data_IF_433006706021
#
_entry.id   IF_433006706021
#
_cell.length_a   1.000
_cell.length_b   1.000
_cell.length_c   1.000
_cell.angle_alpha   90.00
_cell.angle_beta   90.00
_cell.angle_gamma   90.00
#
_symmetry.space_group_name_H-M   'P 1'
#
loop_
_entity.id
_entity.type
_entity.pdbx_description
1 polymer ?
#
# COMPACT_ATOMS: atom_id res chain seq x y z
N UNK A 1 -20.18 37.91 -11.15
CA UNK A 1 -18.87 36.93 -11.04
C UNK A 1 -18.16 36.08 -11.79
N UNK A 2 -17.08 36.18 -12.39
CA UNK A 2 -17.02 35.39 -13.21
C UNK A 2 -16.10 34.16 -12.35
N UNK A 3 -16.35 33.01 -12.74
CA UNK A 3 -15.76 31.41 -12.08
C UNK A 3 -14.03 31.83 -13.08
N UNK A 4 -12.99 31.85 -11.92
CA UNK A 4 -11.80 31.68 -11.49
C UNK A 4 -11.68 30.37 -12.68
N UNK A 5 -11.21 30.42 -13.97
CA UNK A 5 -10.50 30.15 -14.96
C UNK A 5 -9.47 29.15 -14.71
N UNK A 6 -8.14 29.61 -14.02
CA UNK A 6 -7.13 28.91 -13.57
C UNK A 6 -7.54 27.49 -12.42
N UNK A 7 -8.85 27.92 -11.82
CA UNK A 7 -9.26 27.04 -10.83
C UNK A 7 -9.36 26.23 -11.58
N UNK A 8 -10.40 26.40 -12.60
CA UNK A 8 -11.26 25.48 -13.36
C UNK A 8 -10.83 24.48 -13.88
N UNK A 9 -9.90 24.80 -14.91
CA UNK A 9 -8.58 23.98 -15.42
C UNK A 9 -7.53 23.53 -14.46
N UNK A 10 -7.23 23.88 -13.80
CA UNK A 10 -6.23 22.63 -12.79
C UNK A 10 -6.99 21.87 -12.33
N UNK A 11 -7.75 22.25 -11.96
CA UNK A 11 -9.20 21.19 -11.21
C UNK A 11 -9.30 19.93 -12.18
N UNK A 12 -10.06 20.30 -13.12
CA UNK A 12 -9.70 19.40 -14.32
C UNK A 12 -8.76 18.36 -14.58
N UNK A 13 -7.40 19.06 -14.46
CA UNK A 13 -5.88 18.44 -15.05
C UNK A 13 -5.59 17.44 -14.37
N UNK A 14 -5.61 17.95 -12.66
CA UNK A 14 -5.31 16.87 -11.65
C UNK A 14 -6.54 16.20 -11.57
N UNK A 15 -7.49 16.03 -11.95
CA UNK A 15 -8.25 15.29 -11.66
C UNK A 15 -8.50 14.08 -13.00
N UNK A 16 -8.43 14.65 -13.93
CA UNK A 16 -8.01 13.88 -15.55
C UNK A 16 -6.93 13.16 -15.08
N UNK A 17 -5.87 13.41 -14.22
CA UNK A 17 -4.88 12.35 -14.15
C UNK A 17 -5.00 11.35 -13.50
N UNK A 18 -5.49 11.64 -12.47
CA UNK A 18 -6.08 10.22 -11.12
C UNK A 18 -6.80 9.70 -12.10
N UNK A 19 -8.01 10.17 -12.68
CA UNK A 19 -8.97 9.63 -13.35
C UNK A 19 -8.34 8.32 -14.40
N UNK A 20 -7.22 8.53 -14.83
CA UNK A 20 -6.50 7.96 -15.83
C UNK A 20 -5.26 7.07 -15.09
N UNK A 21 -5.08 7.26 -14.05
CA UNK A 21 -4.26 6.25 -13.03
C UNK A 21 -5.05 5.59 -12.60
N UNK A 22 -6.12 5.88 -12.00
CA UNK A 22 -7.51 5.12 -11.75
C UNK A 22 -7.39 4.07 -12.36
N UNK A 23 -7.83 4.15 -13.76
CA UNK A 23 -7.87 2.98 -14.65
C UNK A 23 -6.75 2.01 -15.21
N UNK A 24 -5.77 2.68 -15.02
CA UNK A 24 -4.27 1.92 -15.48
C UNK A 24 -4.61 0.70 -13.92
N UNK A 25 -4.84 1.43 -12.61
CA UNK A 25 -4.36 0.61 -11.27
C UNK A 25 -5.51 -0.19 -11.29
N UNK A 26 -6.40 -0.17 -12.41
CA UNK A 26 -7.88 -1.22 -11.75
C UNK A 26 -7.54 -2.52 -13.33
N UNK A 27 -7.03 -1.66 -14.53
CA UNK A 27 -6.52 -2.74 -15.36
C UNK A 27 -5.52 -3.73 -15.10
N UNK A 28 -4.44 -3.24 -14.54
CA UNK A 28 -3.36 -4.36 -14.00
C UNK A 28 -3.84 -5.21 -12.95
N UNK A 29 -4.54 -4.67 -11.88
CA UNK A 29 -5.05 -5.05 -10.49
C UNK A 29 -6.00 -5.97 -11.26
N UNK A 30 -6.93 -6.40 -12.18
CA UNK A 30 -8.42 -6.94 -12.86
C UNK A 30 -7.27 -7.96 -13.82
N UNK A 31 -6.36 -7.78 -14.77
CA UNK A 31 -4.91 -8.71 -14.91
C UNK A 31 -4.19 -9.51 -14.02
N UNK A 32 -4.20 -8.83 -13.05
CA UNK A 32 -3.15 -9.74 -11.79
C UNK A 32 -3.88 -10.92 -11.43
N UNK A 33 -5.02 -10.45 -11.41
CA UNK A 33 -6.33 -11.28 -10.44
C UNK A 33 -6.73 -12.20 -11.34
N UNK A 34 -6.51 -12.35 -12.47
CA UNK A 34 -7.45 -13.06 -13.65
C UNK A 34 -6.28 -14.67 -13.65
N UNK A 35 -4.82 -13.63 -13.71
CA UNK A 35 -3.89 -14.35 -14.56
C UNK A 35 -3.26 -15.56 -13.09
N UNK A 36 -3.46 -15.08 -11.77
CA UNK A 36 -3.31 -15.68 -10.33
C UNK A 36 -4.68 -16.69 -10.11
N UNK A 37 -5.44 -17.40 -10.79
CA UNK A 37 -6.91 -18.43 -10.62
C UNK A 37 -6.07 -19.30 -10.83
N UNK A 38 -5.02 -19.69 -10.90
CA UNK A 38 -4.62 -21.16 -11.09
C UNK A 38 -3.40 -21.81 -9.58
N UNK A 39 -2.94 -20.90 -8.67
CA UNK A 39 -2.22 -21.41 -7.82
C UNK A 39 -2.30 -21.46 -6.50
N UNK A 40 -1.99 -22.23 -5.78
CA UNK A 40 -2.28 -21.91 -4.32
C UNK A 40 -2.11 -21.20 -3.34
N UNK A 41 -1.08 -20.32 -3.86
CA UNK A 41 -0.61 -19.21 -3.24
C UNK A 41 -1.44 -18.19 -3.49
N UNK A 42 -2.51 -17.80 -3.63
CA UNK A 42 -3.54 -17.00 -4.12
C UNK A 42 -4.29 -16.70 -2.21
N UNK A 43 -4.37 -17.40 -1.81
CA UNK A 43 -5.30 -16.79 -0.41
C UNK A 43 -4.46 -15.99 0.30
N UNK A 44 -2.99 -15.57 0.51
CA UNK A 44 -2.53 -14.70 0.69
C UNK A 44 -2.26 -13.23 0.12
N UNK A 45 -2.60 -13.71 -1.55
CA UNK A 45 -2.16 -12.27 -2.30
C UNK A 45 -3.16 -12.26 -2.71
N UNK A 46 -4.70 -12.75 -2.72
CA UNK A 46 -6.16 -11.92 -3.26
C UNK A 46 -6.28 -10.91 -2.67
N UNK A 47 -6.66 -11.11 -1.33
CA UNK A 47 -6.74 -10.02 -0.01
C UNK A 47 -6.47 -8.25 -0.87
N UNK A 48 -5.04 -8.18 -1.08
CA UNK A 48 -3.90 -7.47 -1.55
C UNK A 48 -4.65 -6.97 -3.43
N UNK A 49 -4.66 -7.71 -3.87
CA UNK A 49 -4.98 -7.49 -5.48
C UNK A 49 -6.59 -7.03 -5.10
N UNK A 50 -7.60 -7.75 -4.02
CA UNK A 50 -8.96 -7.03 -4.42
C UNK A 50 -8.90 -5.96 -3.99
N UNK A 51 -8.24 -5.37 -2.40
CA UNK A 51 -8.09 -3.89 -2.20
C UNK A 51 -7.22 -2.88 -2.95
N UNK A 52 -6.33 -3.38 -3.83
CA UNK A 52 -6.20 -2.67 -4.67
C UNK A 52 -7.10 -2.41 -6.12
N UNK A 53 -7.75 -3.50 -6.08
CA UNK A 53 -9.36 -3.30 -7.34
C UNK A 53 -10.26 -1.63 -6.55
N UNK A 54 -10.66 -2.19 -5.23
CA UNK A 54 -10.92 -0.88 -4.48
C UNK A 54 -10.75 0.49 -4.49
N UNK A 55 -9.53 0.47 -4.78
CA UNK A 55 -8.76 1.36 -5.07
C UNK A 55 -8.65 2.61 -6.32
N UNK A 56 -8.47 1.65 -7.05
CA UNK A 56 -8.80 1.85 -8.11
C UNK A 56 -10.21 2.45 -8.97
N UNK A 57 -10.97 1.65 -8.45
CA UNK A 57 -12.68 2.21 -8.56
C UNK A 57 -12.88 3.44 -7.78
N UNK A 58 -12.18 3.35 -6.46
CA UNK A 58 -12.21 4.79 -5.78
C UNK A 58 -11.97 6.43 -6.68
N UNK A 59 -10.41 6.19 -7.10
CA UNK A 59 -9.73 6.88 -7.69
C UNK A 59 -10.42 7.04 -8.54
N UNK A 60 -11.02 6.24 -9.72
CA UNK A 60 -11.48 6.56 -11.20
C UNK A 60 -13.01 7.04 -10.92
N UNK A 61 -13.91 6.63 -10.20
CA UNK A 61 -15.23 7.39 -9.44
C UNK A 61 -14.87 8.70 -8.58
N UNK A 62 -14.04 9.06 -8.57
CA UNK A 62 -13.86 10.77 -8.04
C UNK A 62 -13.22 11.19 -9.02
N UNK A 63 -12.04 10.71 -9.88
CA UNK A 63 -11.22 11.62 -10.58
C UNK A 63 -12.44 12.09 -11.73
N UNK A 64 -13.36 11.18 -12.04
CA UNK A 64 -14.87 11.27 -13.40
C UNK A 64 -15.87 12.54 -12.55
N UNK A 65 -16.08 12.65 -11.31
CA UNK A 65 -16.76 13.28 -10.75
C UNK A 65 -16.15 14.79 -10.33
N UNK A 66 -15.02 14.85 -10.02
CA UNK A 66 -14.08 15.86 -9.98
C UNK A 66 -13.53 16.88 -11.66
N UNK A 67 -13.70 16.10 -12.28
CA UNK A 67 -13.52 16.36 -14.30
C UNK A 67 -14.99 16.86 -14.77
N UNK A 68 -15.95 16.21 -14.23
CA UNK A 68 -16.81 16.28 -15.00
C UNK A 68 -18.23 17.52 -14.06
N UNK A 69 -18.04 17.70 -13.07
CA UNK A 69 -18.34 18.54 -12.15
C UNK A 69 -17.46 20.35 -12.19
N UNK A 70 -16.16 20.02 -12.07
CA UNK A 70 -15.60 20.97 -13.20
C UNK A 70 -16.09 21.65 -14.65
N UNK A 71 -15.90 21.37 -15.87
CA UNK A 71 -16.63 21.61 -16.93
C UNK A 71 -17.56 21.35 -16.61
N UNK A 72 -18.88 20.89 -16.36
CA UNK A 72 -20.17 20.93 -16.12
C UNK A 72 -20.64 21.98 -15.41
N UNK A 73 -19.54 22.20 -14.43
CA UNK A 73 -20.17 23.47 -13.61
C UNK A 73 -21.24 23.12 -12.99
N UNK A 74 -21.30 21.85 -12.66
CA UNK A 74 -22.33 20.93 -11.90
C UNK A 74 -21.90 20.87 -10.41
N UNK A 75 -22.71 21.89 -9.55
CA UNK A 75 -22.61 22.06 -8.17
C UNK A 75 -22.94 20.47 -7.38
N UNK A 76 -23.78 19.82 -8.00
CA UNK A 76 -24.35 18.33 -7.38
C UNK A 76 -22.81 17.51 -7.29
N UNK A 77 -22.27 17.26 -8.60
CA UNK A 77 -21.11 16.59 -9.19
C UNK A 77 -19.99 16.76 -8.10
N UNK A 78 -19.22 18.14 -7.99
CA UNK A 78 -18.68 18.92 -6.85
C UNK A 78 -18.30 18.49 -5.63
N UNK A 79 -20.06 18.67 -5.28
CA UNK A 79 -20.64 18.37 -3.92
C UNK A 79 -20.04 16.90 -3.54
N UNK A 80 -20.60 15.90 -4.51
CA UNK A 80 -20.66 14.60 -4.25
C UNK A 80 -18.02 14.58 -4.44
N UNK A 81 -17.86 15.34 -5.30
CA UNK A 81 -16.40 15.04 -5.38
C UNK A 81 -16.10 15.41 -3.41
N UNK A 82 -16.50 16.47 -3.25
CA UNK A 82 -15.75 17.15 -1.67
C UNK A 82 -16.29 15.97 -0.53
N UNK A 83 -17.32 15.50 -0.58
CA UNK A 83 -17.49 14.35 0.27
C UNK A 83 -17.03 13.56 0.27
N UNK A 84 -16.76 12.79 -1.04
CA UNK A 84 -15.71 11.66 -1.29
C UNK A 84 -14.55 11.93 -0.72
N UNK A 85 -13.91 12.93 -1.05
CA UNK A 85 -12.81 12.97 0.07
C UNK A 85 -12.83 13.47 0.90
N UNK A 86 -14.06 14.29 1.62
CA UNK A 86 -13.62 14.20 2.84
C UNK A 86 -14.37 12.88 4.01
N UNK A 87 -14.63 11.51 3.15
CA UNK A 87 -14.82 10.54 3.94
C UNK A 87 -13.26 9.73 4.07
N UNK A 88 -12.82 9.57 2.63
CA UNK A 88 -11.80 8.86 2.45
C UNK A 88 -10.44 9.94 3.33
N UNK A 89 -10.27 11.05 3.65
CA UNK A 89 -9.60 12.05 4.57
C UNK A 89 -10.08 11.60 6.23
N UNK A 90 -11.06 11.37 6.42
CA UNK A 90 -11.70 10.71 7.67
C UNK A 90 -11.09 9.68 8.03
N UNK A 91 -11.52 8.71 6.76
CA UNK A 91 -10.82 7.04 7.36
C UNK A 91 -9.09 6.78 7.08
N UNK A 92 -8.64 7.67 5.99
CA UNK A 92 -6.79 7.61 6.53
C UNK A 92 -6.47 8.42 7.70
N UNK A 93 -6.94 9.68 8.53
CA UNK A 93 -6.93 9.90 10.05
C UNK A 93 -7.05 8.61 10.65
N UNK A 94 -8.38 8.24 10.68
CA UNK A 94 -8.62 6.87 11.41
C UNK A 94 -7.51 6.01 11.50
N UNK A 95 -7.03 5.64 10.24
CA UNK A 95 -6.47 4.42 10.29
C UNK A 95 -4.73 5.07 10.93
N UNK A 96 -4.47 6.25 10.33
CA UNK A 96 -3.55 6.51 11.09
C UNK A 96 -3.37 6.65 12.48
N UNK A 97 -4.23 6.90 12.90
CA UNK A 97 -4.35 7.15 14.77
C UNK A 97 -4.57 5.79 15.15
N UNK A 98 -5.27 4.54 14.62
CA UNK A 98 -5.36 3.32 14.79
C UNK A 98 -3.77 2.53 14.45
N UNK A 99 -3.57 2.93 13.58
CA UNK A 99 -2.45 2.26 13.32
C UNK A 99 -0.89 2.87 14.54
N UNK A 100 -0.99 4.02 15.08
CA UNK A 100 -0.10 4.67 15.83
C UNK A 100 -0.79 4.46 17.41
N UNK A 101 -1.57 3.67 17.61
CA UNK A 101 -1.85 3.57 19.08
C UNK A 101 -1.85 2.01 18.75
N UNK A 102 -1.91 0.71 18.05
CA UNK A 102 -2.23 0.06 18.50
C UNK A 102 -0.46 -1.47 18.03
N UNK A 103 0.85 -0.35 18.16
CA UNK A 103 1.65 -0.59 17.26
C UNK A 103 2.23 -1.77 17.95
N UNK A 104 1.86 -2.25 19.18
CA UNK A 104 2.29 -3.43 20.07
C UNK A 104 1.55 -4.61 19.83
N UNK A 105 -0.02 -4.56 19.30
CA UNK A 105 -0.71 -5.61 18.98
C UNK A 105 -0.15 -5.90 17.57
N UNK A 106 0.32 -4.81 16.71
CA UNK A 106 0.68 -5.00 15.22
C UNK A 106 2.26 -5.98 15.22
N UNK A 107 2.85 -5.80 16.00
CA UNK A 107 4.10 -6.24 16.26
C UNK A 107 3.33 -8.30 17.13
N UNK A 108 2.83 -7.89 18.14
CA UNK A 108 2.42 -9.49 18.34
C UNK A 108 1.63 -10.52 17.15
N UNK A 109 0.85 -9.87 16.08
CA UNK A 109 0.06 -10.23 15.47
C UNK A 109 1.10 -10.79 14.26
N UNK A 110 2.40 -9.80 13.91
CA UNK A 110 3.42 -10.22 12.94
C UNK A 110 3.38 -11.44 13.24
N UNK A 111 4.49 -11.32 14.88
CA UNK A 111 5.01 -12.70 15.26
C UNK A 111 4.65 -13.83 15.41
N UNK A 112 2.78 -13.68 15.66
CA UNK A 112 1.96 -14.78 15.96
C UNK A 112 2.20 -15.10 14.55
N UNK A 113 1.91 -14.95 13.19
CA UNK A 113 1.70 -15.18 11.80
C UNK A 113 3.34 -15.61 11.14
N UNK A 114 4.40 -15.21 11.47
CA UNK A 114 5.32 -15.63 11.49
C UNK A 114 5.62 -16.94 11.89
N UNK A 115 5.37 -17.03 13.46
CA UNK A 115 5.35 -18.09 14.10
C UNK A 115 4.70 -19.25 13.43
N UNK A 116 3.32 -19.29 12.91
CA UNK A 116 2.88 -19.83 11.58
C UNK A 116 3.41 -20.57 10.70
N UNK A 117 4.81 -20.02 10.06
CA UNK A 117 5.54 -20.53 9.29
C UNK A 117 6.23 -21.42 10.01
N UNK A 118 6.63 -21.86 10.84
CA UNK A 118 7.52 -22.71 11.50
C UNK A 118 6.34 -23.66 11.58
N UNK A 119 7.38 -25.70 11.23
CA UNK A 119 8.72 -25.66 10.37
C UNK A 119 8.48 -25.37 9.03
N UNK A 120 9.79 -24.44 8.83
CA UNK A 120 10.06 -23.71 7.64
C UNK A 120 10.07 -24.71 6.94
N UNK A 121 10.74 -26.19 6.93
CA UNK A 121 10.91 -27.36 6.07
C UNK A 121 9.43 -28.26 5.46
N UNK A 122 8.60 -27.90 6.64
CA UNK A 122 7.39 -28.49 6.03
C UNK A 122 6.26 -27.30 4.70
N UNK A 123 6.67 -26.63 5.24
CA UNK A 123 5.82 -25.71 3.77
C UNK A 123 6.22 -25.85 2.44
N UNK A 124 5.02 -24.63 1.09
CA UNK A 124 5.23 -25.12 0.54
C UNK A 124 6.22 -24.83 -0.18
N UNK A 125 6.79 -25.45 -1.73
CA UNK A 125 7.72 -25.08 -2.65
C UNK A 125 7.82 -23.86 -2.39
N UNK A 126 6.76 -22.79 -2.90
CA UNK A 126 7.09 -22.02 -3.28
C UNK A 126 7.61 -20.80 -2.05
N UNK A 127 7.06 -20.67 -0.76
CA UNK A 127 6.99 -20.61 0.49
C UNK A 127 8.10 -20.57 1.09
N UNK A 128 9.25 -21.90 0.87
CA UNK A 128 10.19 -22.04 0.66
C UNK A 128 11.38 -21.57 -0.11
N UNK A 129 10.81 -20.82 -1.55
CA UNK A 129 11.68 -20.02 -2.53
C UNK A 129 11.38 -18.84 -2.06
N UNK A 130 10.58 -18.44 -1.84
CA UNK A 130 10.52 -16.77 -1.09
C UNK A 130 11.14 -16.36 -0.48
N UNK A 131 11.18 -17.23 0.79
CA UNK A 131 12.51 -17.21 1.90
C UNK A 131 13.81 -17.21 1.33
N UNK A 132 14.06 -18.24 0.78
CA UNK A 132 15.45 -18.68 0.38
C UNK A 132 16.21 -17.34 -0.34
N UNK A 133 15.21 -16.85 -1.41
CA UNK A 133 15.70 -15.97 -1.73
C UNK A 133 16.01 -14.15 -0.75
N UNK A 134 15.15 -14.25 0.28
CA UNK A 134 15.07 -13.30 1.24
C UNK A 134 16.65 -13.72 2.18
N UNK A 135 16.70 -15.18 2.29
CA UNK A 135 17.43 -14.88 2.90
C UNK A 135 19.06 -14.64 2.42
N UNK A 136 19.11 -14.89 1.26
CA UNK A 136 20.40 -14.61 0.04
C UNK A 136 20.31 -13.07 0.12
N UNK A 137 19.27 -11.94 0.12
CA UNK A 137 19.10 -10.91 0.26
C UNK A 137 19.70 -10.10 1.32
N UNK A 138 18.84 -10.91 1.94
CA UNK A 138 19.18 -10.29 3.78
C UNK A 138 20.48 -10.86 4.54
N UNK A 139 21.05 -11.88 4.02
CA UNK A 139 22.61 -12.28 4.56
C UNK A 139 21.99 -12.86 6.10
N UNK A 140 20.97 -13.32 6.19
CA UNK A 140 20.43 -14.08 7.16
C UNK A 140 19.97 -15.75 6.76
N UNK A 141 19.80 -16.07 8.07
CA UNK A 141 19.11 -17.51 8.02
C UNK A 141 17.69 -17.88 8.87
N UNK A 142 16.77 -18.42 8.35
CA UNK A 142 15.69 -18.80 8.80
C UNK A 142 15.05 -17.79 9.51
N UNK A 143 13.80 -17.84 9.97
CA UNK A 143 13.02 -16.55 10.46
C UNK A 143 12.95 -16.04 11.44
N UNK A 144 12.95 -16.60 12.45
CA UNK A 144 12.85 -16.03 14.10
C UNK A 144 14.01 -16.56 15.03
N UNK A 145 14.62 -17.67 14.98
CA UNK A 145 15.64 -18.72 15.86
C UNK A 145 16.45 -18.98 14.76
N UNK A 146 16.80 -18.25 14.10
CA UNK A 146 17.97 -18.29 13.20
C UNK A 146 17.87 -19.54 12.44
N UNK A 147 19.04 -20.41 11.76
CA UNK A 147 19.13 -21.74 11.47
C UNK A 147 18.00 -23.14 11.98
N UNK A 148 18.00 -22.96 13.27
CA UNK A 148 16.67 -23.96 13.72
C UNK A 148 15.88 -23.94 13.52
N UNK A 149 15.22 -23.14 12.52
CA UNK A 149 13.59 -22.68 12.03
C UNK A 149 13.49 -23.94 10.51
N UNK A 150 14.72 -23.69 10.22
CA UNK A 150 14.80 -25.39 8.71
C UNK A 150 15.11 -26.84 9.61
N UNK A 151 15.19 -27.42 11.26
CA UNK A 151 15.55 -28.29 11.60
C UNK A 151 17.04 -28.75 10.78
N UNK A 152 16.93 -29.84 10.25
CA UNK A 152 18.30 -30.83 9.91
C UNK A 152 18.43 -30.41 8.38
N UNK A 153 17.92 -29.82 7.65
CA UNK A 153 17.52 -29.78 6.36
C UNK A 153 17.96 -27.99 5.88
N UNK A 154 19.05 -27.14 6.83
CA UNK A 154 19.43 -25.79 6.03
C UNK A 154 19.42 -26.00 4.64
N UNK A 155 18.74 -24.96 4.24
CA UNK A 155 18.98 -25.04 2.45
C UNK A 155 20.58 -23.96 2.28
N UNK A 156 21.42 -24.21 1.12
CA UNK A 156 22.40 -23.23 1.07
C UNK A 156 22.03 -21.71 0.78
N UNK A 157 21.02 -21.27 1.00
CA UNK A 157 21.01 -19.36 0.94
C UNK A 157 21.29 -19.38 2.31
N UNK A 158 21.22 -20.16 3.34
CA UNK A 158 21.98 -20.12 4.37
C UNK A 158 23.65 -19.94 4.65
N UNK A 159 23.96 -19.95 3.41
CA UNK A 159 25.68 -19.92 3.31
C UNK A 159 26.54 -19.13 4.12
N UNK A 160 27.05 -18.82 5.06
CA UNK A 160 27.78 -17.36 5.30
C UNK A 160 28.69 -17.74 4.45
N UNK A 161 29.02 -16.75 3.49
CA UNK A 161 30.20 -16.63 2.48
C UNK A 161 30.85 -15.69 3.11
N UNK A 162 30.84 -14.50 4.46
CA UNK A 162 31.41 -13.26 4.42
C UNK A 162 31.68 -13.43 5.80
N UNK A 163 33.30 -13.48 6.03
CA UNK A 163 33.88 -13.78 7.22
C UNK A 163 33.87 -12.55 8.04
N UNK A 164 33.12 -11.37 7.92
CA UNK A 164 32.25 -9.73 8.33
C UNK A 164 31.11 -10.27 8.99
N UNK A 165 30.27 -11.12 8.62
CA UNK A 165 28.60 -11.41 9.45
C UNK A 165 29.08 -12.75 10.35
N UNK A 166 27.94 -12.28 11.45
CA UNK A 166 28.15 -13.43 12.47
C UNK A 166 27.36 -14.75 11.89
N UNK A 167 28.81 -15.52 11.58
CA UNK A 167 28.58 -17.03 11.10
C UNK A 167 28.18 -17.64 12.68
N UNK A 168 27.33 -19.23 12.75
CA UNK A 168 27.75 -20.25 13.35
C UNK A 168 27.89 -21.39 12.59
N UNK A 169 28.46 -22.53 13.32
CA UNK A 169 28.07 -24.01 12.23
C UNK A 169 27.26 -24.73 13.05
N UNK A 170 26.17 -24.92 11.57
CA UNK A 170 25.30 -25.83 11.89
C UNK A 170 25.30 -26.92 11.25
N UNK A 171 24.95 -28.34 11.24
CA UNK A 171 24.55 -29.03 10.56
C UNK A 171 26.18 -29.45 9.62
N UNK A 172 27.42 -29.14 10.09
CA UNK A 172 28.26 -28.99 9.41
C UNK A 172 29.05 -28.18 8.15
N UNK A 173 27.93 -27.36 8.38
CA UNK A 173 28.01 -26.03 6.97
C UNK A 173 28.05 -24.81 7.99
N UNK A 174 29.06 -23.56 8.00
CA UNK A 174 28.96 -22.62 8.27
C UNK A 174 27.64 -21.51 7.90
N UNK A 175 27.10 -21.07 8.08
CA UNK A 175 25.61 -20.79 8.02
C UNK A 175 25.72 -19.65 8.76
N UNK A 176 24.30 -18.15 8.09
CA UNK A 176 24.23 -16.88 8.80
C UNK A 176 23.52 -16.78 10.64
N UNK A 177 23.88 -16.74 11.49
CA UNK A 177 23.55 -16.65 12.89
C UNK A 177 22.28 -15.79 12.68
N UNK A 178 22.38 -14.76 12.45
CA UNK A 178 21.15 -13.53 12.44
C UNK A 178 20.10 -14.30 11.73
N UNK A 179 18.96 -14.32 12.86
CA UNK A 179 17.77 -14.67 12.32
C UNK A 179 17.19 -13.50 11.00
N UNK A 180 16.07 -14.21 10.26
CA UNK A 180 16.45 -13.15 8.96
C UNK A 180 14.40 -11.83 9.38
N UNK A 181 14.15 -12.40 10.67
CA UNK A 181 13.09 -11.18 11.09
C UNK A 181 13.97 -9.66 11.46
N UNK A 182 15.05 -9.79 11.58
CA UNK A 182 15.98 -8.48 12.13
C UNK A 182 15.66 -7.47 10.68
N UNK A 183 16.26 -8.20 9.86
CA UNK A 183 16.72 -7.81 8.46
C UNK A 183 14.83 -7.41 7.75
N UNK A 184 13.69 -8.25 7.88
CA UNK A 184 12.29 -8.01 7.45
C UNK A 184 12.12 -7.00 8.76
N UNK A 185 12.21 -6.59 10.48
CA UNK A 185 11.89 -5.49 10.49
C UNK A 185 12.45 -4.20 10.11
N UNK A 186 13.78 -4.47 9.72
CA UNK A 186 14.47 -2.99 9.51
C UNK A 186 14.18 -2.80 8.20
N UNK A 187 13.97 -3.71 7.12
CA UNK A 187 13.45 -3.48 5.80
C UNK A 187 12.15 -2.79 6.27
N UNK A 188 10.92 -3.40 6.81
CA UNK A 188 9.77 -2.58 7.03
C UNK A 188 9.66 -1.31 7.32
N UNK A 189 10.79 -1.21 8.95
CA UNK A 189 10.81 0.41 9.23
C UNK A 189 11.32 1.47 8.23
N UNK A 190 12.07 1.27 7.32
CA UNK A 190 12.35 2.40 6.34
C UNK A 190 11.39 2.34 5.51
N UNK A 191 10.88 1.26 4.50
CA UNK A 191 9.45 1.15 3.83
C UNK A 191 8.48 2.16 4.60
N UNK A 192 8.19 1.56 5.95
CA UNK A 192 7.11 2.26 6.66
C UNK A 192 7.43 4.09 6.90
N UNK A 193 8.28 4.46 7.01
CA UNK A 193 8.68 5.64 6.91
C UNK A 193 8.58 6.50 5.81
N UNK A 194 8.75 5.55 4.10
CA UNK A 194 8.17 6.18 2.60
C UNK A 194 6.98 6.50 2.70
N UNK A 195 6.35 5.40 3.49
CA UNK A 195 4.69 4.95 3.14
C UNK A 195 4.34 6.24 4.16
N UNK A 196 4.49 6.61 4.74
CA UNK A 196 4.28 7.82 6.11
C UNK A 196 4.40 9.19 5.37
N UNK A 197 5.58 9.21 4.51
CA UNK A 197 5.41 10.47 3.45
C UNK A 197 4.69 10.43 2.93
N UNK A 198 4.37 9.54 2.15
CA UNK A 198 3.22 9.58 1.00
C UNK A 198 2.11 9.75 1.48
N UNK A 199 1.74 8.96 2.72
CA UNK A 199 0.61 9.27 3.04
C UNK A 199 0.11 10.49 3.24
N UNK A 200 1.36 11.38 3.95
CA UNK A 200 1.21 12.83 4.23
C UNK A 200 1.03 13.58 2.90
N UNK A 201 1.68 13.48 1.90
CA UNK A 201 1.54 13.82 0.94
C UNK A 201 0.25 14.12 -0.12
N UNK A 202 -0.30 12.70 0.03
CA UNK A 202 -1.85 12.34 -0.46
C UNK A 202 -2.69 13.12 0.75
N UNK A 203 -2.68 13.30 1.82
CA UNK A 203 -3.53 14.13 2.58
C UNK A 203 -3.50 15.84 2.28
N UNK A 204 -2.11 16.49 1.91
CA UNK A 204 -1.82 17.37 1.32
C UNK A 204 -3.35 17.73 0.25
N UNK A 205 -2.45 16.93 -0.67
CA UNK A 205 -3.18 16.84 -2.07
C UNK A 205 -4.88 16.52 -1.88
N UNK A 206 -5.56 15.65 -1.09
CA UNK A 206 -6.98 16.08 -0.85
C UNK A 206 -7.80 17.11 -0.04
N UNK A 207 -6.41 18.05 0.69
CA UNK A 207 -7.36 19.12 1.22
C UNK A 207 -7.47 20.14 0.44
N UNK A 208 -6.05 20.18 -0.62
CA UNK A 208 -5.99 21.29 -1.81
C UNK A 208 -7.46 20.68 -2.84
N UNK A 209 -7.64 19.58 -3.10
CA UNK A 209 -8.94 19.14 -3.76
C UNK A 209 -10.21 19.66 -3.46
N UNK A 210 -9.96 19.68 -1.62
CA UNK A 210 -11.52 19.91 -1.34
C UNK A 210 -11.84 21.52 -0.83
N UNK A 211 -10.50 22.34 -0.77
CA UNK A 211 -10.45 23.51 -1.21
C UNK A 211 -10.83 24.57 -2.18
N UNK A 212 -10.34 23.44 -3.66
CA UNK A 212 -10.70 23.73 -5.07
C UNK A 212 -11.90 23.60 -5.42
N UNK A 213 -12.88 22.37 -4.65
CA UNK A 213 -13.81 22.08 -5.33
C UNK A 213 -14.78 23.20 -4.43
N UNK A 214 -14.84 23.32 -2.78
CA UNK A 214 -15.06 24.20 -2.61
C UNK A 214 -15.27 25.63 -2.52
N UNK A 215 -14.06 26.15 -3.37
CA UNK A 215 -14.15 27.55 -4.05
C UNK A 215 -14.76 27.46 -5.39
N UNK A 216 -14.87 26.21 -6.14
CA UNK A 216 -15.30 26.30 -7.38
C UNK A 216 -17.40 25.97 -7.55
N UNK A 217 -17.32 25.55 -6.17
CA UNK A 217 -19.30 25.26 -5.63
C UNK A 217 -19.79 26.84 -5.56
N UNK A 218 -18.92 27.24 -4.77
CA UNK A 218 -19.41 28.54 -4.33
C UNK A 218 -19.65 29.62 -5.52
N UNK A 219 -18.51 29.53 -6.11
CA UNK A 219 -18.11 30.79 -7.32
C UNK A 219 -19.69 30.62 -8.48
N UNK A 220 -19.31 29.12 -8.31
CA UNK A 220 -21.05 28.85 -9.31
C UNK A 220 -22.27 29.15 -8.59
N UNK A 221 -22.53 28.95 -7.44
CA UNK A 221 -23.49 29.21 -6.26
C UNK A 221 -23.50 31.11 -6.60
N UNK A 222 -22.67 31.76 -6.35
CA UNK A 222 -23.20 33.40 -7.03
C UNK A 222 -23.09 33.37 -8.25
N UNK A 223 -22.66 32.80 -9.46
CA UNK A 223 -23.17 32.62 -10.68
C UNK A 223 -25.00 32.78 -11.03
N UNK A 224 -25.22 31.78 -10.47
CA UNK A 224 -26.49 30.87 -10.28
C UNK A 224 -27.85 32.40 -9.67
N UNK A 225 -27.25 32.71 -8.27
CA UNK A 225 -27.81 34.08 -8.22
C UNK A 225 -27.81 35.19 -7.95
N UNK A 226 -26.57 35.58 -9.11
CA UNK A 226 -26.92 37.28 -9.67
C UNK A 226 -27.59 36.86 -11.01
N UNK A 227 -28.35 36.15 -11.57
CA UNK A 227 -29.11 35.70 -12.91
C UNK A 227 -30.37 35.23 -12.50
N UNK A 228 -30.82 35.32 -11.34
CA UNK A 228 -31.73 35.59 -10.69
C UNK A 228 -32.42 36.72 -10.46
#
# INVERSE_FOLDING_TARGET
>A
MAVNRCIKYSLFFFNLLFWISGCIILGVSIYLKVSKDGNKITDVAIPGIDLLIAIGVIIMVLGFLGCCGAIKENKCMLLLFFVGLLIIFILLLAAGIAGAVEEDKTKEWVKDKLQKLLPLSGQPTEVQTDLQALEVEGKCCGLINGPSDWGSSVPSSCECKDTSAQCESSGGKNVYSTPCVSFVTDYLKQHLTVALGIAFAIAILMIFGMSFAMTLYCQIGKADAGTA
#
